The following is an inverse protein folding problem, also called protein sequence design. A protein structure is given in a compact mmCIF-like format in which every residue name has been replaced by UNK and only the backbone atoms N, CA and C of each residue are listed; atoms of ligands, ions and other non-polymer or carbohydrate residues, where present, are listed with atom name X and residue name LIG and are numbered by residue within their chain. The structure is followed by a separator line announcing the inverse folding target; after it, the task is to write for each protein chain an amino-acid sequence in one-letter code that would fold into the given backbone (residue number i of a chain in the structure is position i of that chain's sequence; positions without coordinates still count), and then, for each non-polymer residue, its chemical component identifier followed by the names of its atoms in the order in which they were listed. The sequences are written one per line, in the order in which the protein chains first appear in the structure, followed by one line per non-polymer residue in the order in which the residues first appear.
data_IF_546452801645
#
_entry.id   IF_546452801645
#
_cell.length_a   1.000
_cell.length_b   1.000
_cell.length_c   1.000
_cell.angle_alpha   90.00
_cell.angle_beta   90.00
_cell.angle_gamma   90.00
#
_symmetry.space_group_name_H-M   'P 1'
#
loop_
_entity.id
_entity.type
_entity.pdbx_description
1 polymer ?
#
# COMPACT_ATOMS: atom_id res chain seq x y z
N UNK A 1 -17.73 -3.94 12.35
CA UNK A 1 -16.59 -3.59 12.60
C UNK A 1 -15.42 -4.45 11.40
N UNK A 2 -14.78 -3.91 11.10
CA UNK A 2 -13.18 -4.81 10.07
C UNK A 2 -12.66 -5.52 10.63
N UNK A 3 -12.82 -6.77 10.38
CA UNK A 3 -11.33 -7.52 11.33
C UNK A 3 -10.34 -7.16 10.85
N UNK A 4 -8.93 -7.59 11.18
CA UNK A 4 -7.57 -7.77 10.36
C UNK A 4 -7.60 -8.15 8.80
N UNK A 5 -6.88 -7.48 8.26
CA UNK A 5 -6.38 -7.62 6.79
C UNK A 5 -5.62 -8.68 6.89
N UNK A 6 -6.33 -9.64 6.13
CA UNK A 6 -6.26 -10.95 5.60
C UNK A 6 -5.16 -10.97 4.45
N UNK A 7 -4.34 -11.77 4.26
CA UNK A 7 -3.33 -12.69 3.56
C UNK A 7 -4.28 -12.82 1.78
N UNK A 8 -5.31 -13.38 2.12
CA UNK A 8 -6.40 -13.48 1.08
C UNK A 8 -6.81 -12.64 0.55
N UNK A 9 -6.92 -11.26 1.27
CA UNK A 9 -7.91 -9.72 0.73
C UNK A 9 -6.27 -9.31 -0.07
N UNK A 10 -5.29 -9.79 0.46
CA UNK A 10 -3.99 -9.06 -0.40
C UNK A 10 -3.85 -9.95 -1.86
N UNK A 11 -3.78 -11.17 -1.65
CA UNK A 11 -4.22 -11.70 -2.90
C UNK A 11 -5.26 -11.45 -4.11
N UNK A 12 -6.45 -10.82 -3.31
CA UNK A 12 -7.17 -10.23 -4.15
C UNK A 12 -7.08 -9.09 -5.02
N UNK A 13 -6.41 -8.42 -4.08
CA UNK A 13 -5.81 -7.17 -4.58
C UNK A 13 -5.06 -7.42 -6.03
N UNK A 14 -4.12 -8.08 -5.73
CA UNK A 14 -3.24 -8.43 -6.52
C UNK A 14 -3.22 -9.03 -7.76
N UNK A 15 -4.67 -10.05 -7.89
CA UNK A 15 -5.14 -10.44 -9.03
C UNK A 15 -5.86 -9.29 -9.83
N UNK A 16 -6.64 -8.62 -8.89
CA UNK A 16 -7.44 -7.60 -9.54
C UNK A 16 -6.61 -6.54 -10.01
N UNK A 17 -5.75 -6.43 -9.22
CA UNK A 17 -5.05 -5.52 -9.85
C UNK A 17 -4.08 -5.33 -11.14
N UNK A 18 -3.26 -6.40 -11.21
CA UNK A 18 -3.06 -7.31 -12.45
C UNK A 18 -3.43 -7.74 -13.93
N UNK A 19 -5.27 -7.79 -13.49
CA UNK A 19 -5.84 -7.96 -14.83
C UNK A 19 -6.31 -6.06 -15.29
N UNK A 20 -6.00 -5.12 -14.62
CA UNK A 20 -6.36 -4.19 -14.84
C UNK A 20 -4.98 -3.26 -15.33
N UNK A 21 -4.15 -3.75 -15.02
CA UNK A 21 -2.68 -3.45 -14.88
C UNK A 21 -2.52 -1.81 -14.79
N UNK A 22 -2.50 -1.83 -13.08
CA UNK A 22 -2.78 -1.04 -11.94
C UNK A 22 -1.19 -1.28 -11.56
N UNK A 23 -0.59 0.42 -11.38
CA UNK A 23 0.95 0.40 -11.07
C UNK A 23 0.75 1.11 -9.55
N UNK A 24 0.92 -0.05 -8.96
CA UNK A 24 1.09 0.20 -7.29
C UNK A 24 1.82 -0.46 -6.62
N UNK A 25 2.05 -0.15 -5.38
CA UNK A 25 3.01 -0.69 -4.41
C UNK A 25 2.47 -1.36 -3.10
N UNK A 26 2.55 -2.39 -2.61
CA UNK A 26 1.87 -2.66 -1.11
C UNK A 26 3.20 -2.05 -0.26
N UNK A 27 2.46 -0.92 0.54
CA UNK A 27 3.50 0.30 1.59
C UNK A 27 2.85 -0.23 3.16
N UNK A 28 3.90 0.53 3.97
CA UNK A 28 3.41 0.90 5.17
C UNK A 28 3.55 -0.97 5.81
N UNK A 29 2.64 -0.90 7.04
CA UNK A 29 2.86 -2.28 7.39
C UNK A 29 2.25 -3.65 6.87
N UNK A 30 1.01 -3.22 6.27
CA UNK A 30 0.53 -4.54 5.31
C UNK A 30 1.69 -5.06 4.45
N UNK A 31 2.58 -3.95 3.50
CA UNK A 31 3.87 -4.20 2.79
C UNK A 31 5.19 -5.00 3.54
N UNK A 32 5.05 -4.70 5.06
CA UNK A 32 6.44 -5.46 5.64
C UNK A 32 5.86 -6.53 6.19
N UNK A 33 4.11 -6.67 6.02
CA UNK A 33 3.64 -8.45 6.94
C UNK A 33 4.06 -9.25 5.15
N UNK A 34 3.74 -8.57 3.99
CA UNK A 34 3.80 -9.75 3.07
C UNK A 34 5.72 -9.70 2.60
N UNK A 35 6.14 -8.99 3.10
CA UNK A 35 7.61 -9.19 2.86
C UNK A 35 8.66 -9.98 4.25
N UNK A 36 7.37 -10.30 5.45
CA UNK A 36 8.00 -11.37 6.31
C UNK A 36 7.69 -10.55 7.37
N UNK A 37 7.70 -9.39 7.72
CA UNK A 37 7.73 -8.88 9.14
C UNK A 37 6.15 -9.48 9.97
N UNK A 38 6.37 -9.71 11.45
CA UNK A 38 5.61 -10.85 12.10
C UNK A 38 4.94 -9.76 12.65
N UNK A 39 3.56 -9.33 12.16
CA UNK A 39 2.67 -8.41 13.11
C UNK A 39 1.58 -8.88 11.99
N UNK A 40 0.10 -8.28 12.98
CA UNK A 40 -0.97 -7.60 11.64
C UNK A 40 -1.18 -6.85 11.91
N UNK A 41 -2.28 -5.89 10.68
CA UNK A 41 -2.91 -4.82 10.55
C UNK A 41 -4.23 -5.09 10.20
N UNK A 42 -5.14 -3.82 10.45
CA UNK A 42 -6.37 -3.64 10.00
C UNK A 42 -6.65 -3.35 8.47
N UNK A 43 -5.32 -2.37 7.84
CA UNK A 43 -5.77 -1.78 6.98
C UNK A 43 -4.35 -2.12 5.63
N UNK A 44 -4.90 -2.04 4.55
CA UNK A 44 -4.35 -2.29 3.31
C UNK A 44 -3.94 -1.12 3.17
N UNK A 45 -2.56 -0.56 2.90
CA UNK A 45 -1.51 0.33 2.21
C UNK A 45 -1.37 0.22 0.65
N UNK A 46 -1.79 1.29 0.41
CA UNK A 46 -1.24 1.26 -1.62
C UNK A 46 -0.67 2.46 -1.42
N UNK A 47 0.49 2.36 -2.60
CA UNK A 47 1.19 3.37 -2.70
C UNK A 47 0.79 3.32 -4.44
N UNK A 48 -0.04 4.15 -5.15
CA UNK A 48 -0.34 4.31 -6.27
C UNK A 48 0.33 5.30 -6.83
N UNK A 49 0.29 5.33 -8.80
CA UNK A 49 1.15 5.96 -9.61
C UNK A 49 -0.18 6.77 -9.39
N UNK A 50 0.14 8.04 -9.56
CA UNK A 50 -1.16 9.49 -9.82
C UNK A 50 -1.39 9.81 -11.60
N UNK A 51 -1.18 9.11 -12.39
CA UNK A 51 -1.07 9.66 -13.92
C UNK A 51 -2.66 9.17 -13.92
N UNK A 52 -3.14 9.61 -14.72
CA UNK A 52 -4.80 10.11 -15.04
C UNK A 52 -5.04 8.49 -15.44
N UNK A 53 -4.82 7.87 -16.64
CA UNK A 53 -4.74 6.40 -17.19
C UNK A 53 -4.87 5.24 -15.75
N UNK A 54 -3.42 5.80 -14.58
CA UNK A 54 -4.13 4.57 -14.05
C UNK A 54 -4.41 4.85 -12.57
N UNK A 55 -5.18 6.12 -12.14
CA UNK A 55 -6.24 6.45 -11.69
C UNK A 55 -7.55 5.90 -12.34
N UNK A 56 -7.86 6.26 -13.09
CA UNK A 56 -9.66 5.70 -14.20
C UNK A 56 -9.13 4.38 -14.25
N UNK A 57 -7.80 3.29 -14.14
CA UNK A 57 -7.96 2.01 -14.25
C UNK A 57 -8.51 1.60 -12.66
N UNK A 58 -7.59 2.34 -11.87
CA UNK A 58 -7.79 1.99 -10.57
C UNK A 58 -9.31 1.95 -9.98
N UNK A 59 -9.83 3.12 -10.46
CA UNK A 59 -11.75 3.55 -9.93
C UNK A 59 -12.00 1.64 -9.98
N UNK A 60 -12.42 1.46 -11.61
CA UNK A 60 -12.51 0.25 -11.58
C UNK A 60 -12.58 -1.23 -10.80
N UNK A 61 -10.73 -0.99 -10.84
CA UNK A 61 -10.43 -2.09 -10.14
C UNK A 61 -10.82 -2.32 -8.67
N UNK A 62 -10.52 -0.92 -7.96
CA UNK A 62 -11.85 -1.21 -6.70
C UNK A 62 -12.92 -1.25 -6.70
N UNK A 63 -13.63 -1.29 -7.37
CA UNK A 63 -14.96 -1.77 -7.92
C UNK A 63 -15.69 -3.06 -8.18
N UNK A 64 -14.41 -3.76 -8.72
CA UNK A 64 -14.28 -4.99 -8.97
C UNK A 64 -14.21 -5.65 -7.93
N UNK A 65 -13.15 -5.14 -6.84
CA UNK A 65 -12.77 -5.92 -5.20
C UNK A 65 -14.09 -5.70 -4.94
N UNK A 66 -15.16 -5.55 -5.07
CA UNK A 66 -16.23 -4.75 -3.88
C UNK A 66 -16.28 -3.90 -3.20
N UNK A 67 -15.65 -2.92 -3.86
CA UNK A 67 -15.62 -1.29 -2.93
C UNK A 67 -16.80 -0.53 -4.03
N UNK A 68 -18.38 0.10 -2.96
CA UNK A 68 -18.63 0.95 -3.47
C UNK A 68 -17.99 2.11 -3.58
N UNK A 69 -17.58 3.15 -4.46
CA UNK A 69 -17.05 4.50 -3.98
C UNK A 69 -18.22 5.11 -4.48
N UNK A 70 -18.36 6.37 -3.71
CA UNK A 70 -18.80 7.10 -3.94
C UNK A 70 -18.69 8.60 -5.04
N UNK A 71 -18.99 8.90 -5.40
CA UNK A 71 -19.13 10.53 -6.35
C UNK A 71 -17.72 11.22 -6.27
N UNK A 72 -17.78 11.37 -4.98
CA UNK A 72 -16.66 12.30 -4.25
C UNK A 72 -14.84 11.02 -4.17
N UNK A 73 -15.66 10.04 -3.41
CA UNK A 73 -13.93 9.28 -3.61
C UNK A 73 -13.79 9.24 -4.76
N UNK A 74 -14.50 8.64 -5.59
CA UNK A 74 -14.07 8.66 -7.43
C UNK A 74 -13.12 10.05 -7.68
N UNK A 75 -13.79 11.32 -7.88
CA UNK A 75 -13.14 11.95 -8.03
C UNK A 75 -11.45 12.63 -7.47
N UNK A 76 -11.64 12.54 -6.20
CA UNK A 76 -10.25 12.33 -5.21
C UNK A 76 -9.42 11.46 -5.74
N UNK A 77 -9.91 10.08 -6.13
CA UNK A 77 -9.21 9.33 -6.85
C UNK A 77 -8.38 9.54 -8.03
N UNK A 78 -9.37 9.95 -8.63
CA UNK A 78 -8.93 10.57 -10.29
C UNK A 78 -8.00 11.66 -10.64
N UNK A 79 -8.08 12.37 -9.45
CA UNK A 79 -7.17 13.28 -8.73
C UNK A 79 -5.67 13.36 -8.12
N UNK A 80 -5.55 12.26 -8.17
CA UNK A 80 -4.51 11.28 -7.17
C UNK A 80 -4.01 12.05 -5.95
N UNK A 81 -5.30 12.42 -5.63
CA UNK A 81 -5.24 13.00 -3.49
C UNK A 81 -4.25 12.51 -2.92
N UNK A 82 -3.61 13.00 -2.61
CA UNK A 82 -2.23 12.71 -1.65
C UNK A 82 -2.74 11.47 -0.86
N UNK A 83 -3.96 11.16 0.03
CA UNK A 83 -4.66 9.93 0.49
C UNK A 83 -6.02 10.35 0.36
N UNK A 84 -6.35 9.10 0.13
CA UNK A 84 -7.86 8.32 0.12
C UNK A 84 -8.02 7.42 0.91
N UNK A 85 -8.84 7.63 2.26
CA UNK A 85 -9.01 6.10 2.94
C UNK A 85 -10.54 5.35 2.32
N UNK A 86 -10.52 4.52 1.90
CA UNK A 86 -11.94 3.66 1.75
C UNK A 86 -12.01 2.88 2.58
N UNK A 87 -13.12 2.91 3.99
CA UNK A 87 -13.87 2.55 4.83
C UNK A 87 -14.77 1.47 4.72
N UNK A 88 -15.88 1.58 3.46
CA UNK A 88 -16.80 0.91 3.28
C UNK A 88 -16.85 -0.57 2.38
N UNK A 89 -16.19 -0.64 2.36
CA UNK A 89 -15.77 -1.69 1.35
C UNK A 89 -15.22 -3.22 1.99
N UNK A 90 -14.77 -4.59 1.40
CA UNK A 90 -14.76 -5.59 1.87
C UNK A 90 -13.67 -5.58 3.06
N UNK A 91 -12.71 -4.26 2.78
CA UNK A 91 -11.89 -4.34 3.94
C UNK A 91 -11.07 -3.01 4.45
N UNK A 92 -10.53 -2.40 5.08
CA UNK A 92 -9.99 -1.26 4.89
C UNK A 92 -8.97 -0.75 4.32
N UNK A 93 -9.24 0.09 3.84
CA UNK A 93 -7.74 0.51 2.40
C UNK A 93 -7.70 1.89 2.31
N UNK A 94 -6.61 1.77 2.58
CA UNK A 94 -5.20 3.77 2.39
C UNK A 94 -4.68 3.27 0.65
N UNK A 95 -5.76 4.23 0.23
CA UNK A 95 -4.91 5.02 -1.32
C UNK A 95 -4.09 5.82 -1.12
N UNK A 96 -2.24 6.10 -1.12
CA UNK A 96 -1.63 6.68 -0.69
C UNK A 96 -1.13 7.61 -2.41
N UNK A 97 -1.47 8.72 -2.69
CA UNK A 97 -0.38 8.98 -3.86
C UNK A 97 0.70 9.63 -3.67
N UNK A 98 0.87 10.51 -2.76
CA UNK A 98 2.23 10.94 -1.73
C UNK A 98 1.91 10.93 -0.79
N UNK A 99 3.27 9.37 -0.34
CA UNK A 99 3.60 9.08 1.08
C UNK A 99 4.47 10.42 1.35
N UNK A 100 4.75 10.57 2.72
CA UNK A 100 6.07 11.02 3.12
C UNK A 100 7.52 10.57 3.53
N UNK A 101 8.34 10.76 2.74
CA UNK A 101 9.80 10.22 2.72
C UNK A 101 10.03 10.16 1.21
N UNK A 102 9.11 10.03 0.63
CA UNK A 102 8.86 9.17 -0.84
C UNK A 102 9.00 10.38 -1.55
N UNK A 103 9.82 10.60 -2.38
CA UNK A 103 9.55 11.89 -3.37
C UNK A 103 8.52 11.25 -4.99
N UNK A 104 9.31 10.25 -5.78
CA UNK A 104 8.25 10.01 -6.47
C UNK A 104 8.19 8.56 -6.68
N UNK A 105 6.75 7.98 -7.22
CA UNK A 105 6.61 6.53 -7.27
C UNK A 105 7.21 5.90 -8.06
N UNK A 106 8.00 6.01 -9.20
CA UNK A 106 9.06 5.68 -10.01
C UNK A 106 10.01 5.22 -9.64
N UNK A 107 10.48 6.46 -8.59
CA UNK A 107 11.74 5.92 -7.68
C UNK A 107 11.60 4.83 -6.71
N UNK A 108 10.13 4.85 -6.25
CA UNK A 108 9.95 3.53 -5.14
C UNK A 108 9.79 2.24 -6.02
N UNK A 109 9.26 2.35 -7.01
CA UNK A 109 9.20 1.27 -8.22
C UNK A 109 10.15 0.33 -8.81
N UNK A 110 11.26 1.25 -8.66
CA UNK A 110 12.37 0.85 -9.61
C UNK A 110 13.22 0.22 -7.98
N UNK A 111 12.97 0.73 -6.80
CA UNK A 111 13.12 -0.78 -6.05
C UNK A 111 12.20 -1.76 -5.54
N UNK A 112 11.27 -1.52 -5.67
CA UNK A 112 10.37 -2.29 -5.31
C UNK A 112 10.85 -4.01 -4.85
N UNK A 113 10.42 -4.57 -4.29
CA UNK A 113 10.65 -6.09 -3.90
C UNK A 113 9.41 -7.05 -4.28
N UNK A 114 9.99 -8.14 -5.38
CA UNK A 114 8.21 -9.04 -5.78
C UNK A 114 8.15 -10.05 -4.80
N UNK A 115 7.19 -10.10 -4.49
CA UNK A 115 7.33 -11.44 -3.71
C UNK A 115 6.18 -12.06 -3.77
N UNK A 116 5.83 -13.83 -4.39
CA UNK A 116 4.87 -13.92 -4.39
C UNK A 116 4.06 -13.14 -5.88
N UNK A 117 4.62 -12.69 -6.50
CA UNK A 117 3.95 -11.69 -7.45
C UNK A 117 2.99 -10.60 -6.54
N UNK A 118 3.55 -10.12 -5.44
CA UNK A 118 3.22 -8.90 -4.73
C UNK A 118 3.96 -7.92 -5.27
N UNK A 119 3.89 -6.82 -5.53
CA UNK A 119 4.79 -5.92 -5.65
C UNK A 119 4.93 -5.06 -4.24
N UNK A 120 5.99 -4.41 -3.61
CA UNK A 120 5.73 -4.51 -2.05
C UNK A 120 7.27 -3.36 -2.49
N UNK A 121 7.26 -1.94 -1.60
CA UNK A 121 7.77 -0.98 -1.39
C UNK A 121 9.18 -1.96 -0.63
N UNK A 122 10.11 -1.32 -0.99
CA UNK A 122 11.33 -1.83 -0.34
C UNK A 122 11.49 -1.27 0.76
N UNK A 123 11.78 -2.50 2.05
CA UNK A 123 11.97 -2.52 3.28
C UNK A 123 12.44 -0.54 3.89
N UNK A 124 13.69 0.07 3.05
CA UNK A 124 14.11 1.18 3.20
C UNK A 124 13.10 2.00 3.25
N UNK A 125 12.31 1.99 1.93
CA UNK A 125 11.25 3.03 1.68
C UNK A 125 10.02 3.04 2.63
N UNK A 126 9.64 1.79 2.96
CA UNK A 126 8.58 1.43 4.17
C UNK A 126 8.69 2.52 5.51
N UNK A 127 10.29 2.14 5.73
CA UNK A 127 11.21 2.75 7.07
C UNK A 127 10.88 4.51 7.13
N UNK A 128 11.38 4.69 5.35
CA UNK A 128 11.70 6.17 5.71
C UNK A 128 10.06 7.19 5.17
N UNK A 129 9.06 6.29 4.84
CA UNK A 129 7.94 6.74 4.77
C UNK A 129 7.49 7.15 6.34
N UNK A 130 7.81 5.90 7.07
CA UNK A 130 7.12 5.98 8.75
C UNK A 130 7.96 7.17 9.41
N UNK A 131 9.29 7.25 9.22
CA UNK A 131 10.71 8.29 10.12
C UNK A 131 9.35 9.40 9.44
N UNK A 132 9.38 9.77 8.24
CA UNK A 132 9.03 10.98 7.63
C UNK A 132 7.20 11.93 8.53
N UNK A 133 6.87 10.59 8.31
CA UNK A 133 5.27 11.09 8.49
C UNK A 133 5.38 11.04 10.59
N UNK A 134 6.46 10.44 10.99
CA UNK A 134 6.58 10.86 12.48
C UNK A 134 5.02 10.63 13.49
N UNK A 135 3.99 9.81 12.87
CA UNK A 135 3.27 9.89 13.79
C UNK A 135 3.39 9.12 15.81
N UNK A 136 2.57 8.88 16.56
CA UNK A 136 3.18 7.82 17.73
C UNK A 136 2.89 6.21 17.44
N UNK A 137 2.02 6.25 16.40
CA UNK A 137 2.49 4.64 15.83
C UNK A 137 3.33 4.55 15.27
N UNK A 138 3.51 5.26 14.94
CA UNK A 138 5.51 5.08 13.62
C UNK A 138 6.45 4.73 14.67
N UNK A 139 6.71 5.64 15.35
CA UNK A 139 7.80 5.82 16.27
C UNK A 139 7.43 4.35 17.38
N UNK A 140 6.48 4.19 17.44
CA UNK A 140 6.27 2.54 18.42
C UNK A 140 6.63 2.04 17.56
N UNK A 141 6.40 1.57 16.34
CA UNK A 141 6.61 0.20 15.48
C UNK A 141 8.01 0.45 14.54
N UNK A 142 8.93 1.47 14.29
CA UNK A 142 9.92 1.61 13.77
C UNK A 142 11.06 0.65 14.58
N UNK A 143 11.39 0.70 16.00
CA UNK A 143 12.62 0.20 16.08
C UNK A 143 12.93 -1.49 15.84
N UNK A 144 10.95 -2.04 15.68
CA UNK A 144 10.76 -3.72 14.99
C UNK A 144 11.20 -3.60 13.75
N UNK A 145 10.75 -2.73 12.80
CA UNK A 145 10.68 -3.07 11.59
C UNK A 145 12.49 -2.84 11.04
N UNK A 146 12.70 -1.61 11.84
CA UNK A 146 14.40 -1.43 11.32
C UNK A 146 15.02 -2.52 11.92
N UNK A 147 14.84 -3.46 12.95
CA UNK A 147 15.23 -4.60 13.54
C UNK A 147 15.11 -5.66 11.84
N UNK A 148 14.02 -5.81 11.54
CA UNK A 148 13.44 -6.90 10.47
C UNK A 148 14.01 -6.38 9.34
N UNK A 149 14.37 -5.10 9.11
CA UNK A 149 15.11 -4.45 7.73
C UNK A 149 16.45 -5.25 8.04
N UNK A 150 17.18 -5.23 8.71
CA UNK A 150 18.51 -5.61 8.98
C UNK A 150 18.40 -7.07 8.85
N UNK A 151 17.86 -7.95 9.20
CA UNK A 151 17.46 -9.27 9.06
C UNK A 151 16.93 -9.45 7.52
N UNK A 152 16.20 -8.91 6.81
CA UNK A 152 15.83 -9.35 5.93
C UNK A 152 17.04 -8.58 4.76
N UNK A 153 17.57 -8.06 4.78
CA UNK A 153 19.05 -7.38 4.08
C UNK A 153 19.92 -8.40 3.88
N UNK A 154 19.86 -9.18 5.44
CA UNK A 154 21.36 -10.13 5.16
C UNK A 154 21.11 -11.21 4.13
N UNK A 155 19.66 -11.68 4.25
CA UNK A 155 18.74 -13.04 3.52
C UNK A 155 18.85 -12.49 1.94
N UNK A 156 19.00 -11.09 1.57
CA UNK A 156 18.60 -10.53 0.02
C UNK A 156 19.63 -9.93 -0.27
#
# INVERSE_FOLDING_TARGET
MAGAFEYRQAEEIRDVFARHGIRYLFIGKSGAILLGFPDTTQDADLFADKSHENCSALIVALRDLGFTLTDEQALEILRGKDFVQLKNGPFDLDLVFAPDGIERFDDAWNRRVEVERFPVCHPNDIIASKEAANRAKDRESLPRLRAFRDYWIKGH
#
